data_IF_736967043609
#
_entry.id   IF_736967043609
#
_cell.length_a   1.000
_cell.length_b   1.000
_cell.length_c   1.000
_cell.angle_alpha   90.00
_cell.angle_beta   90.00
_cell.angle_gamma   90.00
#
_symmetry.space_group_name_H-M   'P 1'
#
loop_
_entity.id
_entity.type
_entity.pdbx_description
1 polymer ?
2 non-polymer ?
3 water ?
#
# COMPACT_ATOMS: atom_id res chain seq x y z
N UNK A 3 11.37 -10.13 4.36
CA UNK A 3 12.54 -9.52 3.73
C UNK A 3 12.59 -9.86 2.24
N UNK A 4 12.44 -11.14 1.91
CA UNK A 4 12.36 -11.54 0.51
C UNK A 4 10.92 -11.46 0.00
N UNK A 5 9.95 -11.78 0.85
CA UNK A 5 8.54 -11.63 0.48
C UNK A 5 8.27 -10.19 0.10
N UNK A 6 8.75 -9.26 0.92
CA UNK A 6 8.53 -7.84 0.66
C UNK A 6 9.24 -7.38 -0.62
N UNK A 7 10.21 -8.16 -1.10
CA UNK A 7 10.90 -7.82 -2.34
C UNK A 7 9.92 -7.63 -3.50
N UNK A 8 8.84 -8.41 -3.49
CA UNK A 8 7.80 -8.30 -4.51
C UNK A 8 7.14 -6.92 -4.55
N UNK A 9 7.00 -6.31 -3.38
CA UNK A 9 6.45 -4.96 -3.28
C UNK A 9 7.55 -3.95 -3.60
N UNK A 10 8.71 -4.13 -2.98
CA UNK A 10 9.77 -3.14 -3.10
C UNK A 10 10.24 -2.95 -4.55
N UNK A 11 10.38 -4.04 -5.29
CA UNK A 11 10.82 -3.92 -6.68
C UNK A 11 9.73 -3.28 -7.56
N UNK A 12 8.51 -3.22 -7.05
CA UNK A 12 7.41 -2.58 -7.76
C UNK A 12 6.96 -1.30 -7.07
N UNK A 13 7.82 -0.80 -6.20
CA UNK A 13 7.42 0.34 -5.38
C UNK A 13 7.10 1.57 -6.23
N UNK A 14 7.71 1.69 -7.40
CA UNK A 14 7.47 2.88 -8.24
C UNK A 14 6.06 2.94 -8.80
N UNK A 15 5.61 1.85 -9.41
CA UNK A 15 4.22 1.75 -9.87
C UNK A 15 3.23 1.87 -8.69
N UNK A 16 3.53 1.19 -7.60
CA UNK A 16 2.62 1.21 -6.45
C UNK A 16 2.49 2.60 -5.82
N UNK A 17 3.62 3.30 -5.68
CA UNK A 17 3.62 4.60 -5.03
C UNK A 17 2.87 5.65 -5.84
N UNK A 18 2.89 5.52 -7.16
CA UNK A 18 2.19 6.46 -8.02
C UNK A 18 0.72 6.12 -8.14
N UNK A 19 0.42 4.87 -8.48
CA UNK A 19 -0.94 4.53 -8.89
C UNK A 19 -1.94 4.15 -7.78
N UNK A 20 -1.44 3.81 -6.60
CA UNK A 20 -2.34 3.61 -5.46
C UNK A 20 -2.83 4.96 -4.97
N UNK A 21 -4.14 5.10 -4.85
CA UNK A 21 -4.72 6.20 -4.08
C UNK A 21 -4.97 5.67 -2.67
N UNK A 22 -4.12 6.05 -1.70
CA UNK A 22 -4.17 5.45 -0.36
C UNK A 22 -5.56 5.39 0.26
N UNK A 23 -6.37 6.44 0.08
CA UNK A 23 -7.69 6.50 0.72
C UNK A 23 -8.60 5.35 0.30
N UNK A 24 -8.35 4.81 -0.89
CA UNK A 24 -9.14 3.69 -1.38
C UNK A 24 -8.85 2.43 -0.57
N UNK A 25 -7.62 2.32 -0.07
CA UNK A 25 -7.16 1.10 0.60
C UNK A 25 -7.28 1.11 2.11
N UNK A 26 -7.14 2.28 2.72
CA UNK A 26 -7.05 2.35 4.17
C UNK A 26 -8.24 1.74 4.94
N UNK A 27 -9.47 1.88 4.43
CA UNK A 27 -10.59 1.33 5.22
C UNK A 27 -10.47 -0.18 5.41
N UNK A 28 -10.11 -0.87 4.33
CA UNK A 28 -9.88 -2.31 4.38
C UNK A 28 -8.65 -2.66 5.22
N UNK A 29 -7.58 -1.87 5.08
CA UNK A 29 -6.34 -2.14 5.83
C UNK A 29 -6.58 -1.97 7.32
N UNK A 30 -7.36 -0.95 7.67
CA UNK A 30 -7.72 -0.70 9.06
C UNK A 30 -8.64 -1.80 9.58
N UNK A 31 -9.62 -2.19 8.78
CA UNK A 31 -10.55 -3.22 9.19
C UNK A 31 -9.85 -4.53 9.49
N UNK A 32 -8.80 -4.82 8.73
CA UNK A 32 -7.99 -6.01 8.94
C UNK A 32 -6.94 -5.83 10.01
N UNK A 33 -6.90 -4.63 10.59
CA UNK A 33 -6.00 -4.33 11.70
C UNK A 33 -4.51 -4.36 11.33
N UNK A 34 -4.17 -4.04 10.09
CA UNK A 34 -2.76 -3.94 9.73
C UNK A 34 -2.25 -2.49 9.81
N UNK A 35 -3.16 -1.53 9.86
CA UNK A 35 -2.78 -0.16 10.18
C UNK A 35 -3.85 0.34 11.14
N UNK A 36 -3.54 1.39 11.89
CA UNK A 36 -4.52 1.93 12.83
C UNK A 36 -4.98 3.33 12.44
N UNK A 37 -5.76 3.96 13.31
CA UNK A 37 -6.37 5.26 13.03
C UNK A 37 -5.29 6.29 12.77
N UNK A 38 -4.22 6.21 13.55
CA UNK A 38 -3.13 7.17 13.45
C UNK A 38 -2.31 6.95 12.18
N UNK A 39 -2.07 5.69 11.82
CA UNK A 39 -1.45 5.37 10.53
C UNK A 39 -2.26 5.98 9.41
N UNK A 40 -3.57 5.77 9.47
CA UNK A 40 -4.45 6.29 8.44
C UNK A 40 -4.39 7.80 8.38
N UNK A 41 -4.39 8.44 9.55
CA UNK A 41 -4.26 9.89 9.60
C UNK A 41 -3.02 10.39 8.88
N UNK A 42 -1.90 9.71 9.10
CA UNK A 42 -0.63 10.16 8.52
C UNK A 42 -0.72 10.10 7.02
N UNK A 43 -1.33 9.02 6.54
CA UNK A 43 -1.49 8.79 5.12
C UNK A 43 -2.50 9.76 4.48
N UNK A 44 -3.63 9.98 5.14
CA UNK A 44 -4.70 10.81 4.59
C UNK A 44 -4.43 12.31 4.73
N UNK A 45 -3.69 12.69 5.76
CA UNK A 45 -3.44 14.11 6.01
C UNK A 45 -2.21 14.63 5.30
N UNK A 46 -1.52 13.75 4.59
CA UNK A 46 -0.34 14.14 3.85
C UNK A 46 -0.73 15.10 2.74
N UNK A 47 0.11 16.12 2.50
CA UNK A 47 -0.17 17.16 1.50
C UNK A 47 -0.48 16.57 0.13
N UNK A 48 -1.40 17.21 -0.59
CA UNK A 48 -1.66 16.87 -1.98
C UNK A 48 -0.67 17.64 -2.86
N UNK A 49 0.32 16.95 -3.42
CA UNK A 49 1.38 17.62 -4.17
C UNK A 49 1.09 17.67 -5.67
N UNK A 50 1.78 18.57 -6.40
CA UNK A 50 1.62 18.60 -7.85
C UNK A 50 2.01 17.26 -8.49
N UNK A 51 3.04 16.63 -7.95
CA UNK A 51 3.49 15.32 -8.41
C UNK A 51 2.77 14.23 -7.60
N UNK A 52 2.30 13.18 -8.28
CA UNK A 52 1.59 12.08 -7.63
C UNK A 52 2.51 10.88 -7.47
N UNK A 53 3.75 11.04 -7.93
CA UNK A 53 4.71 9.95 -8.02
C UNK A 53 4.90 9.25 -6.67
N UNK A 54 4.86 10.01 -5.59
CA UNK A 54 5.05 9.38 -4.29
C UNK A 54 3.84 9.38 -3.38
N UNK A 55 2.65 9.50 -3.95
CA UNK A 55 1.48 9.69 -3.10
C UNK A 55 1.19 8.51 -2.16
N UNK A 56 1.54 7.30 -2.58
CA UNK A 56 1.31 6.14 -1.72
C UNK A 56 2.60 5.65 -1.06
N UNK A 57 3.68 6.42 -1.21
CA UNK A 57 4.96 6.11 -0.60
C UNK A 57 4.88 5.89 0.91
N UNK A 58 4.25 6.82 1.62
CA UNK A 58 4.14 6.69 3.08
C UNK A 58 3.40 5.42 3.50
N UNK A 59 2.31 5.11 2.81
CA UNK A 59 1.55 3.90 3.10
C UNK A 59 2.41 2.65 2.95
N UNK A 60 3.19 2.58 1.87
CA UNK A 60 4.02 1.40 1.63
C UNK A 60 5.03 1.23 2.76
N UNK A 61 5.65 2.35 3.15
CA UNK A 61 6.68 2.34 4.18
C UNK A 61 6.12 1.94 5.54
N UNK A 62 4.87 2.32 5.79
CA UNK A 62 4.18 1.84 6.98
C UNK A 62 3.93 0.35 6.87
N UNK A 63 3.40 -0.10 5.74
CA UNK A 63 3.09 -1.52 5.59
C UNK A 63 4.34 -2.40 5.71
N UNK A 64 5.48 -1.86 5.28
CA UNK A 64 6.75 -2.58 5.33
C UNK A 64 7.09 -3.01 6.76
N UNK A 65 6.54 -2.30 7.74
CA UNK A 65 6.81 -2.58 9.14
C UNK A 65 5.76 -3.50 9.79
N UNK A 66 4.80 -3.99 9.01
CA UNK A 66 3.66 -4.70 9.59
C UNK A 66 3.70 -6.23 9.44
N UNK A 67 4.87 -6.76 9.14
CA UNK A 67 5.07 -8.20 9.07
C UNK A 67 4.37 -8.90 7.92
N UNK A 68 4.33 -10.21 7.99
CA UNK A 68 3.72 -10.99 6.92
C UNK A 68 2.21 -10.77 6.86
N UNK A 69 1.59 -10.51 8.00
CA UNK A 69 0.17 -10.16 8.01
C UNK A 69 -0.07 -8.93 7.14
N UNK A 70 0.69 -7.87 7.39
CA UNK A 70 0.65 -6.66 6.58
C UNK A 70 0.84 -6.91 5.10
N UNK A 71 1.84 -7.72 4.75
CA UNK A 71 2.11 -8.07 3.36
C UNK A 71 0.89 -8.74 2.72
N UNK A 72 0.41 -9.80 3.34
CA UNK A 72 -0.71 -10.57 2.78
C UNK A 72 -2.00 -9.75 2.66
N UNK A 73 -2.33 -8.98 3.69
CA UNK A 73 -3.52 -8.14 3.66
C UNK A 73 -3.38 -7.05 2.60
N UNK A 74 -2.19 -6.46 2.50
CA UNK A 74 -1.93 -5.46 1.46
C UNK A 74 -2.15 -6.07 0.08
N UNK A 75 -1.59 -7.26 -0.14
CA UNK A 75 -1.78 -7.92 -1.42
C UNK A 75 -3.26 -8.14 -1.73
N UNK A 76 -4.05 -8.58 -0.75
CA UNK A 76 -5.48 -8.74 -1.02
C UNK A 76 -6.16 -7.41 -1.33
N UNK A 77 -5.74 -6.35 -0.65
CA UNK A 77 -6.27 -5.03 -0.97
C UNK A 77 -6.00 -4.65 -2.44
N UNK A 78 -4.82 -5.00 -2.97
CA UNK A 78 -4.54 -4.79 -4.40
C UNK A 78 -5.43 -5.68 -5.27
N UNK A 79 -5.62 -6.93 -4.85
CA UNK A 79 -6.46 -7.85 -5.63
C UNK A 79 -7.88 -7.28 -5.75
N UNK A 80 -8.39 -6.73 -4.66
CA UNK A 80 -9.71 -6.12 -4.63
C UNK A 80 -9.78 -4.87 -5.49
N UNK A 81 -8.85 -3.95 -5.24
CA UNK A 81 -9.02 -2.58 -5.70
C UNK A 81 -8.14 -2.18 -6.87
N UNK A 82 -7.03 -2.88 -7.06
CA UNK A 82 -6.08 -2.54 -8.12
C UNK A 82 -5.60 -3.81 -8.81
N UNK A 83 -6.49 -4.45 -9.58
CA UNK A 83 -6.21 -5.77 -10.14
C UNK A 83 -4.93 -5.85 -10.97
N UNK A 84 -4.62 -4.82 -11.75
CA UNK A 84 -3.41 -4.86 -12.56
C UNK A 84 -2.18 -4.76 -11.68
N UNK A 85 -2.28 -3.97 -10.62
CA UNK A 85 -1.15 -3.83 -9.71
C UNK A 85 -0.94 -5.13 -8.96
N UNK A 86 -2.03 -5.82 -8.62
CA UNK A 86 -1.91 -7.12 -7.98
C UNK A 86 -1.13 -8.09 -8.87
N UNK A 87 -1.48 -8.12 -10.15
CA UNK A 87 -0.82 -9.02 -11.10
C UNK A 87 0.65 -8.65 -11.26
N UNK A 88 0.92 -7.36 -11.20
CA UNK A 88 2.29 -6.87 -11.27
C UNK A 88 3.11 -7.42 -10.10
N UNK A 89 2.56 -7.32 -8.90
CA UNK A 89 3.27 -7.73 -7.69
C UNK A 89 3.48 -9.25 -7.64
N UNK A 90 2.45 -10.01 -8.02
CA UNK A 90 2.50 -11.45 -7.89
C UNK A 90 3.02 -12.12 -9.15
N UNK A 91 3.29 -11.31 -10.18
CA UNK A 91 3.89 -11.82 -11.41
C UNK A 91 2.93 -12.57 -12.32
N UNK A 92 1.65 -12.60 -11.95
CA UNK A 92 0.63 -13.28 -12.74
C UNK A 92 0.07 -12.36 -13.82
X LIG B 1 -4.70 9.04 -11.02
X LIG B 1 -3.97 9.82 -12.01
X LIG B 1 -4.93 9.86 -9.83
X LIG B 1 -5.98 8.61 -11.57
X LIG B 1 -3.92 7.85 -10.65
X LIG C 1 -7.46 8.30 -8.15
X LIG C 1 -8.32 8.56 -9.30
X LIG C 1 -6.92 9.57 -7.65
X LIG C 1 -8.22 7.63 -7.10
X LIG C 1 -6.35 7.43 -8.56
X LIG D 1 -4.38 -14.54 13.77
X LIG D 1 -3.96 -15.94 13.91
X LIG D 1 -4.11 -14.10 12.40
X LIG D 1 -5.82 -14.44 14.04
X LIG D 1 -3.64 -13.70 14.70
X LIG E 1 -7.95 1.44 15.03
X LIG E 1 -8.01 1.32 13.57
X LIG E 1 -9.22 1.98 15.51
X LIG E 1 -7.72 0.11 15.60
X LIG E 1 -6.87 2.33 15.43
#
# INVERSE_FOLDING_TARGET
>A
AEAALWDNVECNRHMLSRYINPAKLTPYLRQCKVIDEQDEDEVLNAPMLPSKINRAGRLLDILHTKGQRGYVVFLESLEFYYPELYKLVTGKE
>B hetero
1 SO4 S O1 O2 O3 O4
>C hetero
1 SO4 S O1 O2 O3 O4
>D hetero
1 SO4 S O1 O2 O3 O4
>E hetero
1 SO4 S O1 O2 O3 O4
#
